data_IF_886160062415
#
_entry.id   IF_886160062415
#
_cell.length_a   1.000
_cell.length_b   1.000
_cell.length_c   1.000
_cell.angle_alpha   90.00
_cell.angle_beta   90.00
_cell.angle_gamma   90.00
#
_symmetry.space_group_name_H-M   'P 1'
#
loop_
_entity.id
_entity.type
_entity.pdbx_description
1 polymer ?
#
# COMPACT_ATOMS: atom_id res chain seq x y z
N UNK A 1 -32.01 8.12 -7.97
CA UNK A 1 -31.22 8.79 -7.24
C UNK A 1 -29.25 8.59 -7.79
N UNK A 2 -28.90 9.09 -8.70
CA UNK A 2 -28.08 8.84 -9.39
C UNK A 2 -26.20 9.13 -8.68
N UNK A 3 -26.43 7.81 -8.34
CA UNK A 3 -24.70 7.52 -8.22
C UNK A 3 -23.81 8.08 -8.93
N UNK A 4 -23.42 9.42 -8.91
CA UNK A 4 -21.96 10.27 -9.47
C UNK A 4 -21.28 8.69 -9.54
N UNK A 5 -20.77 8.49 -10.88
CA UNK A 5 -20.12 7.33 -11.28
C UNK A 5 -18.67 8.09 -10.44
N UNK A 6 -18.38 7.10 -9.40
CA UNK A 6 -17.40 7.28 -8.16
C UNK A 6 -15.88 6.81 -10.04
N UNK A 7 -15.08 7.76 -9.63
CA UNK A 7 -14.13 7.75 -10.70
C UNK A 7 -13.17 6.48 -10.00
N UNK A 8 -13.35 5.67 -11.44
CA UNK A 8 -12.34 4.61 -11.55
C UNK A 8 -11.04 4.31 -10.44
N UNK A 9 -11.21 3.09 -9.86
CA UNK A 9 -9.45 3.79 -8.98
C UNK A 9 -8.51 3.16 -9.79
N UNK A 10 -8.69 2.75 -11.31
CA UNK A 10 -7.44 2.82 -12.06
C UNK A 10 -7.29 4.03 -13.04
N UNK A 11 -7.99 4.48 -13.19
CA UNK A 11 -7.80 6.59 -13.22
C UNK A 11 -6.96 6.91 -12.13
N UNK A 12 -7.57 6.95 -11.19
CA UNK A 12 -6.80 7.79 -9.57
C UNK A 12 -5.47 7.38 -9.65
N UNK A 13 -4.95 6.18 -9.46
CA UNK A 13 -3.86 5.47 -9.39
C UNK A 13 -3.13 6.43 -10.43
N UNK A 14 -3.51 5.97 -11.47
CA UNK A 14 -2.78 6.81 -13.18
C UNK A 14 -2.62 7.96 -12.80
N UNK A 15 -3.35 8.78 -11.96
CA UNK A 15 -3.07 10.21 -12.28
C UNK A 15 -2.27 10.91 -11.47
N UNK A 16 -2.74 9.67 -9.92
CA UNK A 16 -1.60 10.41 -8.79
C UNK A 16 -0.37 9.91 -8.86
N UNK A 17 0.14 8.75 -10.10
CA UNK A 17 1.37 8.37 -10.06
C UNK A 17 2.11 9.27 -11.20
N UNK A 18 1.10 9.94 -11.95
CA UNK A 18 1.70 10.77 -13.01
C UNK A 18 2.04 11.75 -12.69
N UNK A 19 0.78 12.65 -12.01
CA UNK A 19 1.15 14.14 -11.01
C UNK A 19 2.47 13.64 -10.05
N UNK A 20 2.60 13.01 -9.17
CA UNK A 20 3.86 12.60 -8.09
C UNK A 20 5.45 12.66 -9.09
N UNK A 21 5.09 11.88 -10.42
CA UNK A 21 6.35 11.64 -11.13
C UNK A 21 7.04 13.44 -11.43
N UNK A 22 6.48 14.46 -11.47
CA UNK A 22 6.73 15.90 -12.48
C UNK A 22 7.13 16.21 -11.54
N UNK A 23 7.15 15.96 -9.66
CA UNK A 23 7.64 16.67 -8.90
C UNK A 23 8.85 15.91 -8.24
N UNK A 24 9.04 15.03 -8.26
CA UNK A 24 9.81 13.91 -7.48
C UNK A 24 10.46 12.78 -8.79
N UNK A 25 11.32 12.56 -8.69
CA UNK A 25 12.27 11.77 -9.33
C UNK A 25 12.52 10.34 -8.83
N UNK A 26 12.13 10.22 -7.47
CA UNK A 26 12.30 8.68 -6.67
C UNK A 26 10.64 7.71 -7.17
N UNK A 27 10.68 6.40 -7.03
CA UNK A 27 10.36 5.85 -7.08
C UNK A 27 9.10 5.21 -5.94
N UNK A 28 9.65 6.03 -4.86
CA UNK A 28 8.81 5.71 -3.23
C UNK A 28 7.72 6.28 -3.60
N UNK A 29 6.47 6.75 -4.42
CA UNK A 29 5.43 6.79 -4.19
C UNK A 29 4.71 5.84 -4.72
N UNK A 30 4.86 5.59 -5.88
CA UNK A 30 4.14 3.98 -6.27
C UNK A 30 3.44 3.11 -5.35
N UNK A 31 4.38 2.83 -3.96
CA UNK A 31 3.71 1.82 -2.89
C UNK A 31 2.75 2.60 -1.81
N UNK A 32 2.63 3.83 -1.77
CA UNK A 32 2.19 4.84 -1.02
C UNK A 32 0.95 4.91 -2.40
N UNK A 33 1.16 5.01 -3.16
CA UNK A 33 -0.05 5.64 -3.67
C UNK A 33 -0.94 4.22 -3.89
N UNK A 34 -0.24 2.72 -4.76
CA UNK A 34 -1.43 1.56 -4.21
C UNK A 34 -1.63 1.30 -2.89
N UNK A 35 -1.21 1.51 -1.60
CA UNK A 35 -1.69 1.56 -0.58
C UNK A 35 -2.97 2.05 0.10
N UNK A 36 -2.44 3.70 -0.69
CA UNK A 36 -3.65 4.84 -0.12
C UNK A 36 -4.48 4.20 -0.88
N UNK A 37 -4.59 4.53 -2.32
CA UNK A 37 -5.91 4.56 -3.22
C UNK A 37 -7.02 4.31 -3.04
N UNK A 38 -6.98 2.29 -2.46
CA UNK A 38 -8.37 1.96 -2.49
C UNK A 38 -8.95 2.52 -1.10
N UNK A 39 -8.42 2.54 -0.35
CA UNK A 39 -8.65 3.31 1.08
C UNK A 39 -9.28 4.70 0.63
N UNK A 40 -8.96 5.68 0.28
CA UNK A 40 -9.24 6.80 -0.40
C UNK A 40 -10.43 6.85 -1.02
N UNK A 41 -10.76 5.72 -2.08
CA UNK A 41 -11.87 5.42 -3.09
C UNK A 41 -12.83 5.21 -2.14
N UNK A 42 -12.56 4.26 -1.27
CA UNK A 42 -13.88 3.42 -0.01
C UNK A 42 -14.34 4.46 0.63
N UNK A 43 -13.88 5.90 0.86
CA UNK A 43 -13.81 7.02 2.11
C UNK A 43 -15.56 7.21 2.40
N UNK A 44 -16.07 7.20 3.22
CA UNK A 44 -17.49 7.68 3.44
C UNK A 44 -17.41 8.26 5.26
N UNK A 45 -18.20 8.86 5.40
CA UNK A 45 -18.45 9.12 6.41
C UNK A 45 -18.70 8.22 7.73
N UNK A 46 -17.45 8.71 8.71
CA UNK A 46 -17.06 7.68 9.82
C UNK A 46 -16.03 6.67 9.65
N UNK A 47 -15.82 5.72 10.64
CA UNK A 47 -14.19 4.64 10.79
C UNK A 47 -14.16 4.58 9.47
N UNK A 48 -12.72 4.30 9.07
CA UNK A 48 -12.03 3.55 7.80
C UNK A 48 -12.01 2.00 8.16
N UNK A 49 -12.49 1.13 7.32
CA UNK A 49 -12.70 -0.58 7.19
C UNK A 49 -12.17 -1.08 6.56
N UNK A 50 -11.30 -1.85 6.52
CA UNK A 50 -10.80 -2.27 5.59
C UNK A 50 -11.77 -3.32 4.51
N UNK A 51 -12.59 -3.67 5.27
CA UNK A 51 -14.32 -4.10 4.13
C UNK A 51 -14.11 -3.19 3.36
N UNK A 52 -14.55 -1.66 3.33
CA UNK A 52 -14.61 -1.08 2.53
C UNK A 52 -13.65 -0.69 1.30
N UNK A 53 -12.60 -0.79 1.73
CA UNK A 53 -11.30 -0.93 0.39
C UNK A 53 -11.70 -2.38 -0.34
N UNK A 54 -11.58 -3.22 0.45
CA UNK A 54 -11.96 -4.83 -0.30
C UNK A 54 -13.32 -4.77 -1.05
N UNK A 55 -14.29 -4.05 -0.88
CA UNK A 55 -15.42 -3.72 -1.71
C UNK A 55 -15.24 -2.85 -3.10
N UNK A 56 -14.24 -1.93 -2.81
CA UNK A 56 -13.23 -1.26 -4.05
C UNK A 56 -12.36 -1.87 -5.05
N UNK A 57 -11.71 -3.01 -4.24
CA UNK A 57 -11.15 -3.88 -4.97
C UNK A 57 -11.87 -4.92 -5.82
N UNK A 58 -13.11 -5.28 -5.15
CA UNK A 58 -13.83 -5.95 -5.71
C UNK A 58 -14.56 -5.74 -6.93
N UNK A 59 -15.04 -4.50 -7.21
CA UNK A 59 -15.68 -3.60 -8.40
C UNK A 59 -14.22 -3.58 -9.75
N UNK A 60 -12.97 -3.88 -9.31
CA UNK A 60 -12.10 -3.94 -10.39
C UNK A 60 -12.32 -4.41 -11.17
N UNK A 61 -12.37 -3.39 -13.01
CA UNK A 61 -12.60 -4.33 -14.32
C UNK A 61 -11.07 -4.46 -14.86
N UNK A 62 -11.17 -4.87 -16.01
CA UNK A 62 -10.23 -5.19 -16.70
C UNK A 62 -9.38 -3.69 -16.88
N UNK A 63 -9.94 -2.49 -17.44
CA UNK A 63 -9.86 -1.26 -17.72
C UNK A 63 -8.74 -0.75 -16.04
N UNK A 64 -9.09 -0.94 -15.06
CA UNK A 64 -8.83 -0.54 -13.59
C UNK A 64 -7.45 -1.28 -14.11
N UNK A 65 -7.31 -3.00 -14.23
CA UNK A 65 -6.40 -3.56 -14.07
C UNK A 65 -5.00 -2.92 -15.41
N UNK A 66 -5.59 -2.58 -16.61
CA UNK A 66 -5.14 -1.94 -17.63
C UNK A 66 -3.98 -0.55 -17.20
N UNK A 67 -4.75 0.06 -16.47
CA UNK A 67 -4.70 1.76 -16.03
C UNK A 67 -3.58 1.60 -15.27
N UNK A 68 -3.84 0.53 -13.89
CA UNK A 68 -2.60 0.43 -12.68
C UNK A 68 -1.48 -0.25 -13.23
N UNK A 69 -2.08 -0.80 -14.46
CA UNK A 69 -0.38 -1.73 -14.98
C UNK A 69 0.25 -0.67 -15.66
N UNK A 70 -0.26 0.60 -16.34
CA UNK A 70 0.16 1.24 -16.76
C UNK A 70 0.99 2.35 -15.67
N UNK A 71 0.37 2.76 -14.51
CA UNK A 71 0.71 3.68 -13.82
C UNK A 71 2.41 2.80 -13.02
N UNK A 72 2.22 1.37 -12.68
CA UNK A 72 3.81 0.75 -12.27
C UNK A 72 4.68 1.04 -13.17
N UNK A 73 4.08 0.66 -14.52
CA UNK A 73 5.45 0.96 -15.88
C UNK A 73 6.05 2.46 -15.75
N UNK A 74 4.96 3.64 -15.78
CA UNK A 74 5.36 4.66 -15.59
C UNK A 74 6.68 5.01 -14.32
N UNK A 75 6.00 4.18 -13.18
CA UNK A 75 6.46 4.45 -11.88
C UNK A 75 8.24 3.88 -11.88
N UNK A 76 8.46 2.79 -12.65
CA UNK A 76 9.74 2.23 -12.88
C UNK A 76 9.93 1.38 -11.63
N UNK A 77 9.41 0.99 -11.06
CA UNK A 77 9.55 0.53 -9.00
C UNK A 77 11.09 0.06 -9.32
N UNK A 78 11.87 0.17 -8.78
CA UNK A 78 13.60 -0.70 -8.51
C UNK A 78 12.94 -2.31 -7.72
N UNK A 79 13.71 -2.89 -8.19
CA UNK A 79 13.92 -4.05 -7.50
C UNK A 79 12.42 -5.17 -7.51
N UNK A 80 11.02 -4.93 -8.31
CA UNK A 80 10.63 -6.28 -9.28
C UNK A 80 11.39 -7.13 -9.76
N UNK A 81 11.96 -8.02 -9.23
CA UNK A 81 12.44 -8.83 -9.94
C UNK A 81 11.18 -9.42 -11.03
N UNK A 82 12.04 -10.21 -12.51
CA UNK A 82 10.94 -10.62 -13.26
C UNK A 82 10.22 -11.78 -12.72
N UNK A 83 8.65 -11.60 -12.92
CA UNK A 83 7.97 -12.88 -12.07
C UNK A 83 8.09 -13.66 -13.50
N UNK A 84 7.90 -14.91 -13.28
CA UNK A 84 7.86 -16.03 -14.76
C UNK A 84 6.53 -15.99 -15.61
N UNK A 85 5.67 -15.51 -14.95
CA UNK A 85 4.02 -15.57 -14.98
C UNK A 85 4.05 -13.64 -15.78
N UNK A 86 4.23 -12.75 -15.25
CA UNK A 86 4.22 -11.27 -15.11
C UNK A 86 5.44 -10.25 -15.09
N UNK A 87 5.76 -10.26 -16.24
CA UNK A 87 6.54 -9.03 -16.67
C UNK A 87 6.05 -7.59 -16.68
N UNK A 88 6.65 -6.72 -15.55
CA UNK A 88 5.69 -4.83 -15.76
C UNK A 88 5.98 -4.56 -17.74
N UNK A 89 6.60 -4.97 -17.63
CA UNK A 89 7.33 -4.66 -19.22
C UNK A 89 6.56 -5.11 -20.41
N UNK A 90 5.56 -6.12 -19.84
CA UNK A 90 4.47 -6.89 -20.64
C UNK A 90 3.39 -6.00 -20.68
N UNK A 91 2.16 -6.92 -21.47
CA UNK A 91 0.60 -6.42 -21.14
C UNK A 91 0.00 -7.16 -19.97
N UNK A 92 -0.86 -5.76 -19.52
CA UNK A 92 -1.75 -5.95 -18.31
C UNK A 92 -2.20 -7.27 -18.21
N UNK A 93 -2.39 -7.76 -16.62
CA UNK A 93 -3.34 -9.02 -16.63
C UNK A 93 -4.83 -8.46 -17.01
N UNK A 94 -5.73 -9.87 -17.11
CA UNK A 94 -7.31 -9.48 -17.53
C UNK A 94 -7.76 -9.22 -16.16
N UNK A 95 -7.39 -10.13 -14.90
CA UNK A 95 -7.60 -9.68 -13.91
C UNK A 95 -6.06 -9.54 -12.43
N UNK A 96 -6.35 -7.83 -12.51
CA UNK A 96 -5.49 -7.68 -11.54
C UNK A 96 -5.25 -8.27 -10.31
N UNK A 97 -6.16 -8.74 -9.71
CA UNK A 97 -6.33 -9.36 -7.72
C UNK A 97 -5.89 -10.75 -8.23
N UNK A 98 -5.71 -11.79 -9.41
CA UNK A 98 -5.08 -12.95 -9.56
C UNK A 98 -3.37 -12.40 -9.46
N UNK A 99 -2.69 -10.90 -10.16
CA UNK A 99 -1.36 -11.51 -10.09
C UNK A 99 -1.09 -10.78 -8.75
N UNK A 100 -1.81 -9.87 -8.20
CA UNK A 100 -1.80 -9.39 -6.59
C UNK A 100 -1.46 -10.91 -5.86
N UNK A 101 -2.65 -11.45 -6.16
CA UNK A 101 -2.36 -12.75 -5.03
C UNK A 101 -0.83 -13.39 -5.46
N UNK A 102 -0.70 -13.59 -7.02
CA UNK A 102 0.39 -14.45 -6.64
C UNK A 102 1.90 -13.77 -6.57
N UNK A 103 1.56 -11.88 -6.14
CA UNK A 103 2.85 -11.30 -5.88
C UNK A 103 3.03 -11.35 -4.38
N UNK A 104 2.13 -11.59 -3.61
CA UNK A 104 1.38 -11.23 -2.17
C UNK A 104 2.74 -12.28 -1.24
N UNK A 105 3.36 -13.01 -1.38
CA UNK A 105 4.38 -13.71 -0.56
C UNK A 105 5.26 -13.32 -0.78
N UNK A 106 5.66 -12.23 -1.75
CA UNK A 106 7.07 -11.21 -2.12
C UNK A 106 6.91 -10.01 -2.01
N UNK A 107 5.82 -9.35 -1.82
CA UNK A 107 5.45 -7.89 -2.15
C UNK A 107 4.20 -7.58 -1.29
N UNK A 108 4.46 -6.47 0.22
CA UNK A 108 3.77 -6.20 1.10
C UNK A 108 2.35 -5.83 0.73
N UNK A 109 2.39 -4.68 -0.23
CA UNK A 109 1.81 -4.23 -0.90
C UNK A 109 0.34 -5.31 -1.60
N UNK A 110 0.84 -6.36 -2.58
CA UNK A 110 0.57 -7.15 -3.17
C UNK A 110 -0.36 -7.97 -1.95
N UNK A 111 0.43 -8.55 -0.82
CA UNK A 111 -0.52 -8.70 0.28
C UNK A 111 -1.35 -8.20 0.90
N UNK A 112 -0.87 -6.48 0.85
CA UNK A 112 -2.33 -5.92 1.26
C UNK A 112 -3.58 -6.02 0.22
N UNK A 113 -3.72 -6.17 -1.03
CA UNK A 113 -4.79 -6.25 -2.11
C UNK A 113 -5.49 -7.54 -1.73
N UNK A 114 -4.27 -8.34 -1.79
CA UNK A 114 -4.67 -9.64 -1.75
C UNK A 114 -5.56 -10.52 -0.62
N UNK A 115 -5.07 -10.06 0.69
CA UNK A 115 -5.86 -10.03 1.73
C UNK A 115 -7.23 -9.10 2.32
N UNK A 116 -7.23 -7.97 1.18
CA UNK A 116 -8.74 -6.81 1.46
C UNK A 116 -8.34 -6.51 2.79
N UNK A 117 -6.79 -5.62 2.85
CA UNK A 117 -6.23 -4.82 4.03
C UNK A 117 -6.27 -5.09 5.46
N UNK A 118 -6.78 -6.37 5.36
CA UNK A 118 -6.61 -7.14 6.81
C UNK A 118 -5.28 -6.87 7.55
N UNK A 119 -3.69 -6.82 6.74
CA UNK A 119 -2.76 -6.69 7.40
C UNK A 119 -2.45 -5.64 7.94
N UNK A 120 -3.10 -4.11 7.72
CA UNK A 120 -2.92 -3.09 8.16
C UNK A 120 -3.67 -2.98 9.61
N UNK A 121 -4.62 -3.37 9.53
CA UNK A 121 -5.71 -3.53 10.85
C UNK A 121 -5.28 -4.45 12.22
N UNK A 122 -4.26 -5.12 11.51
CA UNK A 122 -3.62 -6.52 12.62
C UNK A 122 -2.11 -5.98 12.47
N UNK A 123 -1.50 -5.06 12.36
CA UNK A 123 -0.25 -4.28 12.05
C UNK A 123 0.10 -3.08 12.42
N UNK A 124 0.46 -2.44 11.08
CA UNK A 124 0.90 -1.19 11.28
C UNK A 124 -0.24 0.01 12.07
N UNK A 125 -1.91 -0.25 11.67
CA UNK A 125 -2.63 0.60 12.76
C UNK A 125 -2.48 0.17 14.42
N UNK A 126 -2.65 -0.78 14.53
CA UNK A 126 -2.42 -0.99 16.21
C UNK A 126 -1.19 -0.27 16.77
N UNK A 127 -0.21 -0.59 16.07
CA UNK A 127 1.37 -0.35 15.91
C UNK A 127 1.25 1.07 16.27
N UNK A 128 1.22 1.89 15.24
CA UNK A 128 1.18 3.33 15.49
C UNK A 128 0.68 4.00 16.56
N UNK A 129 -0.69 3.24 16.67
CA UNK A 129 -1.61 3.87 17.62
C UNK A 129 -1.31 3.77 19.08
N UNK A 130 -0.30 2.32 19.23
CA UNK A 130 -0.24 2.58 20.66
C UNK A 130 1.16 3.11 21.32
N UNK A 131 2.24 2.94 19.68
CA UNK A 131 3.03 4.11 20.34
C UNK A 131 2.68 5.94 20.49
N UNK A 132 1.43 5.99 19.67
CA UNK A 132 1.13 7.69 19.78
C UNK A 132 0.25 7.50 21.57
N UNK A 133 -0.47 6.52 22.24
CA UNK A 133 -1.27 6.58 23.01
C UNK A 133 -0.12 6.12 24.35
N UNK A 134 1.17 5.88 24.19
CA UNK A 134 2.21 6.10 24.79
C UNK A 134 2.92 7.10 25.38
N UNK A 135 2.47 7.93 24.61
CA UNK A 135 2.98 9.71 24.92
C UNK A 135 4.19 9.86 23.86
N UNK A 136 4.18 8.89 22.68
CA UNK A 136 5.32 9.19 21.98
C UNK A 136 4.67 10.66 20.87
N UNK A 137 5.65 11.64 20.83
CA UNK A 137 5.86 12.46 19.55
C UNK A 137 5.46 11.91 17.97
N UNK A 138 4.84 12.17 17.21
CA UNK A 138 4.18 11.49 15.98
C UNK A 138 5.19 11.01 15.00
N UNK A 139 6.70 11.57 15.20
CA UNK A 139 7.74 11.16 14.49
C UNK A 139 8.59 9.93 14.93
N UNK A 140 8.94 10.24 16.27
CA UNK A 140 9.06 8.99 17.06
C UNK A 140 8.20 7.50 16.91
N UNK A 141 6.70 8.25 17.35
CA UNK A 141 5.44 7.16 16.89
C UNK A 141 5.62 6.71 15.56
N UNK A 142 6.18 6.95 14.19
CA UNK A 142 6.24 6.83 13.13
C UNK A 142 7.62 5.52 12.59
N UNK A 143 8.62 5.97 13.56
CA UNK A 143 10.13 5.55 13.41
C UNK A 143 10.16 4.05 14.31
N UNK A 144 9.14 4.06 15.25
CA UNK A 144 8.95 3.31 16.41
C UNK A 144 8.26 1.70 15.79
N UNK A 145 6.71 2.49 15.35
CA UNK A 145 6.51 1.57 14.23
C UNK A 145 6.87 1.25 13.21
N UNK A 146 7.41 1.91 12.49
CA UNK A 146 8.57 1.20 11.22
C UNK A 146 9.31 0.40 11.58
N UNK A 147 10.79 0.46 12.69
CA UNK A 147 10.82 -0.75 13.08
C UNK A 147 10.71 -1.98 13.93
N UNK A 148 9.30 -1.83 14.20
CA UNK A 148 8.73 -3.03 14.67
C UNK A 148 7.78 -3.81 13.43
N UNK A 149 7.49 -3.02 12.10
CA UNK A 149 6.97 -4.23 11.40
C UNK A 149 8.05 -4.57 10.33
N UNK A 150 9.30 -3.74 10.13
CA UNK A 150 10.60 -4.66 9.86
C UNK A 150 10.84 -5.72 10.70
N UNK A 151 10.66 -5.72 12.06
CA UNK A 151 11.19 -6.53 12.98
C UNK A 151 10.01 -8.03 13.19
N UNK A 152 8.70 -7.64 12.30
CA UNK A 152 7.77 -8.76 12.88
C UNK A 152 8.13 -9.61 11.41
N UNK A 153 9.09 -9.94 10.79
CA UNK A 153 8.88 -10.97 9.39
C UNK A 153 10.36 -11.68 10.31
N UNK A 154 10.78 -13.10 10.23
CA UNK A 154 11.65 -13.57 10.33
C UNK A 154 12.94 -12.92 9.54
N UNK A 155 14.41 -13.19 10.22
CA UNK A 155 15.30 -12.76 10.81
C UNK A 155 15.83 -13.22 8.81
N UNK A 156 15.75 -12.27 7.80
CA UNK A 156 15.93 -13.56 6.38
C UNK A 156 17.90 -12.49 6.30
N UNK A 157 18.21 -12.05 7.13
CA UNK A 157 20.04 -11.64 7.20
C UNK A 157 20.45 -13.03 7.47
N UNK A 158 20.10 -13.40 8.68
CA UNK A 158 20.51 -14.67 9.09
C UNK A 158 20.64 -16.09 8.46
N UNK A 159 19.54 -16.03 7.69
CA UNK A 159 19.27 -17.12 7.03
C UNK A 159 20.15 -17.08 5.66
N UNK A 160 20.67 -16.15 5.07
CA UNK A 160 21.43 -15.95 4.04
C UNK A 160 22.72 -16.81 3.91
N UNK A 161 23.08 -17.75 4.85
CA UNK A 161 24.34 -18.64 4.83
C UNK A 161 23.95 -20.05 4.20
N UNK A 162 22.83 -20.28 3.47
CA UNK A 162 22.39 -21.41 2.92
C UNK A 162 21.17 -21.19 1.96
N UNK A 163 21.35 -21.33 0.57
CA UNK A 163 20.60 -20.71 -0.55
C UNK A 163 19.03 -21.24 -0.29
N UNK A 164 18.28 -20.24 -0.02
CA UNK A 164 16.90 -20.72 -1.03
C UNK A 164 16.24 -18.80 -1.09
N UNK A 165 15.52 -19.04 -2.06
CA UNK A 165 15.16 -17.48 -2.65
C UNK A 165 13.84 -17.04 -1.57
N UNK A 166 14.52 -16.39 -0.58
CA UNK A 166 13.43 -15.79 0.87
C UNK A 166 13.06 -14.51 0.42
N UNK A 167 11.72 -14.15 0.72
CA UNK A 167 11.09 -12.83 0.12
C UNK A 167 11.76 -11.56 1.16
N UNK A 168 12.08 -11.00 0.26
CA UNK A 168 13.06 -9.95 0.65
C UNK A 168 12.24 -8.64 1.24
N UNK A 169 11.57 -8.65 2.42
CA UNK A 169 11.82 -7.49 2.69
C UNK A 169 11.98 -6.21 2.53
N UNK A 170 11.71 -5.17 1.54
CA UNK A 170 12.09 -3.82 1.15
C UNK A 170 11.45 -3.18 2.21
N UNK A 171 12.39 -2.26 2.66
CA UNK A 171 12.08 -1.59 3.54
C UNK A 171 11.16 -0.23 2.87
N UNK A 172 11.04 0.17 1.80
CA UNK A 172 10.42 1.29 1.42
C UNK A 172 9.15 0.85 1.64
N UNK A 173 8.26 -0.91 1.33
CA UNK A 173 7.20 -1.22 1.10
C UNK A 173 6.52 -0.88 2.58
N UNK A 174 7.98 -1.02 3.89
CA UNK A 174 7.40 -1.04 5.27
C UNK A 174 7.20 0.52 5.40
N UNK A 175 7.21 1.41 4.94
CA UNK A 175 7.66 2.68 5.10
C UNK A 175 5.95 3.16 3.92
N UNK A 176 5.29 2.04 3.08
CA UNK A 176 4.09 2.37 2.34
C UNK A 176 2.94 2.14 3.47
N UNK A 177 3.85 1.06 4.32
CA UNK A 177 2.34 0.36 5.13
C UNK A 177 2.24 1.69 6.07
N UNK A 178 3.41 2.35 6.84
CA UNK A 178 3.06 3.19 7.95
C UNK A 178 2.78 4.40 7.68
N UNK A 179 2.61 4.85 6.19
CA UNK A 179 1.84 5.87 5.40
C UNK A 179 0.47 5.76 5.09
N UNK A 180 0.23 4.46 5.15
CA UNK A 180 -1.56 3.68 4.84
C UNK A 180 -2.01 3.99 6.22
N UNK A 181 -1.45 3.31 7.05
CA UNK A 181 -1.70 3.35 8.76
C UNK A 181 -1.84 4.76 9.39
N UNK A 182 -1.03 5.69 9.29
CA UNK A 182 -1.18 7.01 9.40
C UNK A 182 -2.82 7.73 9.00
N UNK A 183 -2.78 7.50 7.47
CA UNK A 183 -3.94 8.34 6.73
C UNK A 183 -5.20 7.32 7.47
N UNK A 184 -5.32 6.50 7.87
CA UNK A 184 -6.32 5.63 8.36
C UNK A 184 -6.36 6.64 9.90
N UNK A 185 -5.88 6.42 10.50
CA UNK A 185 -5.83 7.51 12.40
C UNK A 185 -6.10 8.69 11.82
N UNK A 186 -5.36 9.64 11.09
CA UNK A 186 -6.14 10.50 10.83
C UNK A 186 -7.41 10.86 10.46
N UNK A 187 -8.28 9.62 9.44
CA UNK A 187 -9.26 10.08 8.57
C UNK A 187 -10.39 9.42 9.86
N UNK A 188 -9.84 8.75 10.89
CA UNK A 188 -10.14 8.17 11.91
C UNK A 188 -10.70 9.67 13.27
N UNK A 189 -9.85 10.37 13.25
CA UNK A 189 -9.77 11.41 13.95
C UNK A 189 -8.96 10.90 15.22
N UNK A 190 -8.47 9.61 15.42
CA UNK A 190 -7.73 9.31 16.42
C UNK A 190 -6.12 9.89 16.46
N UNK A 191 -5.81 10.13 15.56
CA UNK A 191 -4.91 11.64 15.28
C UNK A 191 -5.57 12.83 14.61
N UNK A 192 -5.49 14.15 15.62
CA UNK A 192 -5.38 15.35 15.66
C UNK A 192 -4.25 15.87 14.94
N UNK A 193 -3.42 16.50 13.89
CA UNK A 193 -2.56 17.07 13.77
C UNK A 193 -2.72 18.90 14.23
N UNK A 194 -2.23 18.75 15.49
CA UNK A 194 -1.98 20.23 16.00
C UNK A 194 -1.59 20.73 15.01
N UNK A 195 -2.13 21.19 14.24
CA UNK A 195 -1.86 22.35 13.46
C UNK A 195 -1.59 23.87 14.39
N UNK A 196 -0.46 23.97 14.38
CA UNK A 196 -0.04 24.95 15.61
C UNK A 196 -0.42 26.25 15.58
N UNK A 197 -1.54 26.60 16.49
CA UNK A 197 -1.42 27.84 16.75
C UNK A 197 -0.15 29.31 16.23
#
# INVERSE_FOLDING_TARGET
>A
MDRAAAVPLGHTILDAVAATRRVVRSNANLGIVLALAPLAAARTPGPVRAADAAAVLDRLTADDARLVWEAIAIARPGGMGGSDKWDVGGPAPSDLMEAMRLAAPRDAIARLWAEGYAPLFAGPVPDLAAELAAGFCLDDAIVRCHLRQLARTPDTLIARRHGAAVARVNPGTTADLVAAALYILLADGTLQPHLGS
#
